data_IF_296575785644
#
_entry.id   IF_296575785644
#
_cell.length_a   1.000
_cell.length_b   1.000
_cell.length_c   1.000
_cell.angle_alpha   90.00
_cell.angle_beta   90.00
_cell.angle_gamma   90.00
#
_symmetry.space_group_name_H-M   'P 1'
#
loop_
_entity.id
_entity.type
_entity.pdbx_description
1 polymer ?
#
# COMPACT_ATOMS: atom_id res chain seq x y z
N UNK A 1 -1.68 24.31 -23.46
CA UNK A 1 -3.20 24.84 -23.43
C UNK A 1 -3.19 25.15 -22.64
N UNK A 2 -3.84 26.37 -22.07
CA UNK A 2 -4.41 27.06 -20.88
C UNK A 2 -5.80 26.72 -20.75
N UNK A 3 -5.62 25.99 -19.25
CA UNK A 3 -6.76 25.91 -18.51
C UNK A 3 -7.02 27.18 -17.72
N UNK A 4 -8.61 27.20 -18.70
CA UNK A 4 -9.80 28.52 -18.84
C UNK A 4 -10.87 28.03 -18.32
N UNK A 5 -11.39 27.05 -17.43
CA UNK A 5 -12.18 26.93 -16.83
C UNK A 5 -12.31 27.25 -15.38
N UNK A 6 -13.11 29.06 -15.44
CA UNK A 6 -13.29 29.44 -13.99
C UNK A 6 -14.33 28.59 -13.30
N UNK A 7 -14.66 27.43 -12.75
CA UNK A 7 -15.48 26.56 -12.45
C UNK A 7 -15.54 27.28 -10.92
N UNK A 8 -16.65 28.12 -10.65
CA UNK A 8 -16.74 28.59 -9.40
C UNK A 8 -16.48 27.34 -8.13
N UNK A 9 -15.50 27.43 -7.75
CA UNK A 9 -15.47 26.26 -6.65
C UNK A 9 -15.71 27.01 -5.50
N UNK A 10 -17.33 26.30 -4.87
CA UNK A 10 -17.31 26.92 -3.69
C UNK A 10 -16.76 26.40 -2.39
N UNK A 11 -16.18 26.46 -1.53
CA UNK A 11 -15.25 26.28 -0.39
C UNK A 11 -16.33 25.30 0.46
N UNK A 12 -16.05 24.23 0.99
CA UNK A 12 -16.89 23.86 1.93
C UNK A 12 -16.87 24.71 3.37
N UNK A 13 -18.02 24.73 3.67
CA UNK A 13 -18.33 25.83 4.91
C UNK A 13 -17.11 25.40 6.57
N UNK A 14 -16.94 24.08 6.69
CA UNK A 14 -16.29 23.54 7.30
C UNK A 14 -14.87 22.89 6.59
N UNK A 15 -13.50 22.91 7.77
CA UNK A 15 -12.63 21.47 6.67
C UNK A 15 -12.71 20.60 6.97
N UNK A 16 -12.85 19.76 5.88
CA UNK A 16 -12.68 18.46 5.47
C UNK A 16 -11.52 17.81 5.38
N UNK A 17 -11.10 16.65 6.16
CA UNK A 17 -10.28 16.08 6.91
C UNK A 17 -9.58 14.90 6.03
N UNK A 18 -8.60 14.90 5.26
CA UNK A 18 -8.52 13.24 4.22
C UNK A 18 -8.74 12.16 5.12
N UNK A 19 -8.30 11.82 6.42
CA UNK A 19 -8.10 10.78 7.41
C UNK A 19 -8.66 11.24 8.53
N UNK A 20 -9.64 11.18 8.65
CA UNK A 20 -10.21 11.54 10.50
C UNK A 20 -10.29 10.02 11.40
N UNK A 21 -9.77 9.43 12.18
CA UNK A 21 -10.28 8.59 12.73
C UNK A 21 -11.74 8.12 13.29
N UNK A 22 -11.98 7.38 13.50
CA UNK A 22 -13.72 6.96 14.01
C UNK A 22 -13.33 5.84 15.10
N UNK A 23 -14.39 6.54 15.82
CA UNK A 23 -14.08 5.32 17.34
C UNK A 23 -15.69 4.77 17.09
N UNK A 24 -16.05 3.55 17.19
CA UNK A 24 -17.09 2.62 17.66
C UNK A 24 -17.88 2.34 18.37
N UNK A 25 -16.60 2.63 19.99
CA UNK A 25 -17.33 2.56 20.94
C UNK A 25 -16.93 1.73 21.84
N UNK A 26 -15.75 0.60 21.67
CA UNK A 26 -15.25 -0.08 21.97
C UNK A 26 -13.83 -0.20 22.43
N UNK A 27 -13.38 0.91 21.61
CA UNK A 27 -11.93 0.77 22.02
C UNK A 27 -11.33 0.81 23.24
N UNK A 28 -12.19 1.75 24.24
CA UNK A 28 -11.73 2.23 25.25
C UNK A 28 -11.84 0.98 26.29
N UNK A 29 -12.60 -0.25 25.91
CA UNK A 29 -12.92 -1.32 27.01
C UNK A 29 -11.97 -2.00 26.51
N UNK A 30 -11.11 -2.71 25.51
CA UNK A 30 -9.84 -3.19 25.01
C UNK A 30 -8.71 -2.67 25.10
N UNK A 31 -8.73 -1.40 25.27
CA UNK A 31 -7.32 -0.36 25.88
C UNK A 31 -7.47 -0.85 27.22
N UNK A 32 -8.72 -0.85 27.92
CA UNK A 32 -8.51 -1.15 29.67
C UNK A 32 -8.38 -2.32 30.09
N UNK A 33 -8.66 -3.46 29.33
CA UNK A 33 -8.28 -4.91 29.59
C UNK A 33 -7.10 -5.16 29.04
N UNK A 34 -6.63 -4.89 28.26
CA UNK A 34 -4.98 -4.57 27.76
C UNK A 34 -4.23 -4.17 29.13
N UNK A 35 -4.20 -2.99 29.67
CA UNK A 35 -3.71 -2.24 30.65
C UNK A 35 -3.91 -3.22 31.92
N UNK A 36 -5.37 -3.86 31.98
CA UNK A 36 -5.45 -4.63 33.55
C UNK A 36 -4.63 -5.96 33.17
N UNK A 37 -4.44 -6.56 31.94
CA UNK A 37 -3.18 -8.11 31.89
C UNK A 37 -2.41 -7.59 31.22
N UNK A 38 -1.35 -6.43 31.91
CA UNK A 38 -0.34 -6.07 31.56
C UNK A 38 0.07 -6.01 30.20
N UNK A 39 -0.92 -6.27 28.98
CA UNK A 39 -0.65 -6.32 27.08
C UNK A 39 0.21 -4.84 26.98
N UNK A 40 0.79 -4.39 27.73
CA UNK A 40 1.69 -3.06 27.01
C UNK A 40 2.70 -3.12 26.33
N UNK A 41 3.21 -4.27 25.80
CA UNK A 41 4.09 -4.60 24.84
C UNK A 41 4.01 -5.12 23.42
N UNK A 42 4.84 -5.66 22.62
CA UNK A 42 4.40 -6.78 21.66
C UNK A 42 3.72 -8.04 21.77
N UNK A 43 3.19 -8.13 22.81
CA UNK A 43 2.51 -9.43 22.93
C UNK A 43 1.07 -9.24 24.06
N UNK A 44 0.16 -10.04 23.80
CA UNK A 44 -1.10 -9.86 23.86
C UNK A 44 -2.01 -10.35 22.52
N UNK A 45 -3.10 -10.84 23.60
CA UNK A 45 -4.15 -12.20 22.88
C UNK A 45 -4.42 -10.66 21.83
N UNK A 46 -4.96 -9.59 22.29
CA UNK A 46 -5.18 -8.36 21.34
C UNK A 46 -4.84 -8.64 19.75
N UNK A 47 -3.26 -8.62 19.91
CA UNK A 47 -2.55 -8.76 18.29
C UNK A 47 -2.57 -10.17 17.93
N UNK A 48 -2.71 -10.98 18.63
CA UNK A 48 -3.05 -12.55 18.21
C UNK A 48 -4.38 -12.36 17.75
N UNK A 49 -5.31 -11.92 18.16
CA UNK A 49 -6.58 -11.72 17.11
C UNK A 49 -6.44 -10.93 15.84
N UNK A 50 -6.53 -9.86 16.13
CA UNK A 50 -6.29 -9.07 14.96
C UNK A 50 -5.56 -9.90 13.51
N UNK A 51 -4.50 -10.46 14.18
CA UNK A 51 -3.57 -11.23 12.89
C UNK A 51 -4.07 -12.30 12.74
N UNK A 52 -5.30 -12.95 13.21
CA UNK A 52 -6.09 -14.70 12.74
C UNK A 52 -6.95 -13.79 12.16
N UNK A 53 -7.67 -13.01 12.36
CA UNK A 53 -9.11 -12.02 11.91
C UNK A 53 -8.72 -11.91 10.40
N UNK A 54 -7.01 -10.93 10.07
CA UNK A 54 -7.36 -10.25 9.56
C UNK A 54 -6.85 -11.53 8.24
N UNK A 55 -6.08 -12.38 8.51
CA UNK A 55 -6.04 -13.95 7.75
C UNK A 55 -6.73 -14.70 7.66
N UNK A 56 -7.85 -14.62 7.93
CA UNK A 56 -8.87 -15.30 7.65
C UNK A 56 -9.79 -14.86 6.91
N UNK A 57 -9.75 -13.60 7.29
CA UNK A 57 -10.72 -12.54 6.86
C UNK A 57 -10.44 -12.00 5.04
N UNK A 58 -8.88 -12.19 4.55
CA UNK A 58 -8.64 -12.34 3.09
C UNK A 58 -8.08 -13.02 2.74
N UNK A 59 -8.20 -14.50 3.58
CA UNK A 59 -7.91 -15.83 2.87
C UNK A 59 -6.43 -16.13 2.71
N UNK A 60 -5.83 -15.22 3.90
CA UNK A 60 -4.03 -15.69 3.55
C UNK A 60 -3.77 -16.70 4.66
N UNK A 61 -2.31 -17.59 4.37
CA UNK A 61 -1.75 -18.28 5.39
C UNK A 61 -1.76 -17.45 6.52
N UNK A 62 -1.17 -16.37 7.02
CA UNK A 62 -0.99 -15.66 8.26
C UNK A 62 -0.87 -14.05 7.84
N UNK A 63 -1.33 -13.53 9.09
CA UNK A 63 -0.71 -11.98 9.45
C UNK A 63 0.32 -11.95 10.32
N UNK A 64 0.91 -10.68 10.06
CA UNK A 64 1.49 -10.08 10.70
C UNK A 64 1.17 -8.79 11.26
N UNK A 65 1.20 -8.07 12.40
CA UNK A 65 1.23 -6.83 13.18
C UNK A 65 2.35 -5.99 13.00
N UNK A 66 2.50 -5.10 12.87
CA UNK A 66 4.04 -4.26 12.47
C UNK A 66 3.32 -3.04 13.33
N UNK A 67 4.33 -2.48 13.64
CA UNK A 67 4.02 -0.66 14.47
C UNK A 67 3.33 0.58 13.04
N UNK A 68 3.87 0.33 12.11
CA UNK A 68 3.85 1.28 10.83
C UNK A 68 3.66 0.42 9.75
N UNK A 69 3.13 0.81 8.93
CA UNK A 69 2.55 0.15 7.15
C UNK A 69 4.04 0.57 6.83
N UNK A 70 5.17 1.41 6.50
CA UNK A 70 6.18 1.75 6.28
C UNK A 70 6.75 0.56 6.72
N UNK A 71 7.03 -0.33 8.08
CA UNK A 71 7.75 -1.45 8.43
C UNK A 71 6.93 -2.38 7.84
N UNK A 72 6.02 -2.66 7.63
CA UNK A 72 5.05 -3.83 6.89
C UNK A 72 5.78 -3.52 5.57
N UNK A 73 5.63 -2.71 4.95
CA UNK A 73 6.06 -2.52 2.89
C UNK A 73 7.76 -2.76 3.20
N UNK A 74 8.74 -2.04 3.89
CA UNK A 74 10.15 -2.83 4.35
C UNK A 74 9.82 -4.25 4.51
N UNK A 75 9.60 -4.84 5.38
CA UNK A 75 9.37 -6.31 5.53
C UNK A 75 9.00 -7.30 4.19
N UNK A 76 7.96 -6.39 3.76
CA UNK A 76 7.31 -7.09 2.40
C UNK A 76 8.41 -7.37 1.51
N UNK A 77 9.15 -5.82 0.88
CA UNK A 77 10.22 -6.16 0.13
C UNK A 77 11.32 -6.82 0.48
N UNK A 78 12.25 -7.13 1.98
CA UNK A 78 12.55 -7.55 2.54
C UNK A 78 12.44 -9.11 1.60
N UNK A 79 11.46 -9.47 2.23
CA UNK A 79 10.79 -11.09 1.93
C UNK A 79 10.78 -11.51 0.37
N UNK A 80 10.24 -10.36 -0.53
CA UNK A 80 9.89 -10.15 -2.22
C UNK A 80 11.77 -10.25 -2.61
N UNK A 81 12.66 -10.66 -1.89
CA UNK A 81 14.45 -10.48 -2.10
C UNK A 81 14.93 -8.99 -2.90
N UNK A 82 14.08 -7.95 -2.58
CA UNK A 82 14.78 -7.06 -2.81
C UNK A 82 16.11 -6.64 -2.82
N UNK A 83 17.05 -6.57 -3.44
CA UNK A 83 18.37 -6.21 -3.89
C UNK A 83 18.57 -4.80 -3.88
N UNK A 84 20.00 -4.61 -3.27
CA UNK A 84 20.71 -3.04 -4.30
C UNK A 84 21.18 -3.45 -5.89
N UNK A 85 20.64 -2.30 -6.44
CA UNK A 85 20.82 -2.34 -7.62
C UNK A 85 19.48 -3.06 -8.42
N UNK A 86 18.67 -3.36 -7.89
CA UNK A 86 17.77 -4.08 -8.01
C UNK A 86 16.33 -2.87 -9.32
N UNK A 87 15.98 -3.06 -10.06
CA UNK A 87 14.75 -2.20 -10.61
C UNK A 87 13.51 -2.76 -9.77
N UNK A 88 12.62 -1.59 -9.61
CA UNK A 88 11.52 -1.89 -9.25
C UNK A 88 10.56 -1.25 -9.59
N UNK A 89 8.75 -1.12 -10.28
CA UNK A 89 8.33 -1.24 -10.32
C UNK A 89 7.12 -0.32 -9.16
N UNK A 90 6.84 1.23 -9.38
CA UNK A 90 6.40 1.69 -8.14
C UNK A 90 5.06 2.76 -9.04
N UNK A 91 4.08 2.61 -8.18
CA UNK A 91 3.06 3.91 -8.33
C UNK A 91 3.90 4.71 -8.20
N UNK A 92 3.51 6.07 -8.89
CA UNK A 92 3.92 7.53 -9.24
C UNK A 92 3.17 8.31 -8.00
N UNK A 93 1.95 8.68 -7.98
CA UNK A 93 1.28 8.57 -7.39
C UNK A 93 0.71 7.69 -5.87
N UNK A 94 1.48 7.98 -5.13
CA UNK A 94 1.70 7.63 -3.99
C UNK A 94 1.74 8.65 -2.43
N UNK A 95 1.61 7.86 -1.03
CA UNK A 95 2.26 8.27 -0.09
C UNK A 95 3.70 7.72 -0.32
N UNK A 96 4.61 8.74 -0.03
CA UNK A 96 6.21 8.25 -0.05
C UNK A 96 6.77 7.05 0.73
N UNK A 97 5.93 6.61 1.65
CA UNK A 97 6.18 4.93 2.27
C UNK A 97 6.09 3.77 1.79
N UNK A 98 5.32 4.04 0.68
CA UNK A 98 5.18 3.35 -0.79
C UNK A 98 6.22 3.22 -1.26
N UNK A 99 7.25 3.88 -1.49
CA UNK A 99 8.63 3.57 -2.04
C UNK A 99 9.75 3.48 -1.24
N UNK A 100 9.50 4.46 -0.58
CA UNK A 100 11.13 4.54 0.40
C UNK A 100 11.50 3.87 0.83
N UNK A 101 10.87 1.88 1.09
CA UNK A 101 11.75 0.47 1.24
C UNK A 101 12.21 0.68 0.31
N UNK A 102 12.06 0.49 -0.86
CA UNK A 102 12.74 0.10 -1.75
C UNK A 102 13.93 0.76 -2.11
N UNK A 103 14.31 2.05 -1.90
CA UNK A 103 15.15 2.82 -1.65
C UNK A 103 16.12 2.37 -0.22
N UNK A 104 15.57 1.46 0.78
CA UNK A 104 16.50 1.38 1.97
C UNK A 104 16.83 0.49 1.55
N UNK A 105 16.52 -0.61 0.86
CA UNK A 105 16.79 -2.23 -0.27
C UNK A 105 18.13 -2.08 -0.55
N UNK A 106 18.26 -0.56 -1.60
CA UNK A 106 19.59 -0.15 -2.24
C UNK A 106 18.65 -0.66 -3.58
N UNK A 107 17.46 -1.03 -4.03
CA UNK A 107 16.83 -0.89 -4.95
C UNK A 107 16.59 0.34 -5.88
N UNK A 108 15.97 0.53 -7.26
CA UNK A 108 15.80 1.74 -7.70
C UNK A 108 14.49 1.94 -8.61
N UNK A 109 13.66 2.80 -8.06
CA UNK A 109 12.32 2.41 -7.86
C UNK A 109 12.61 3.44 -9.66
N UNK A 110 11.58 2.24 -10.67
CA UNK A 110 11.17 2.86 -11.54
C UNK A 110 9.68 3.41 -11.56
N UNK A 111 9.26 4.93 -11.76
CA UNK A 111 7.62 5.01 -11.78
C UNK A 111 6.84 4.88 -12.86
N UNK A 112 5.60 4.23 -12.25
CA UNK A 112 4.49 3.95 -13.48
C UNK A 112 3.62 4.92 -12.93
N UNK A 113 2.94 5.37 -14.19
CA UNK A 113 2.19 6.98 -14.71
C UNK A 113 0.48 6.07 -13.95
N UNK A 114 -0.26 7.02 -13.47
CA UNK A 114 -1.69 6.37 -12.99
C UNK A 114 -2.35 6.66 -14.16
N UNK A 115 -3.78 5.90 -13.99
CA UNK A 115 -4.48 5.81 -15.05
C UNK A 115 -5.76 6.80 -14.96
N UNK A 116 -6.82 7.35 -15.43
CA UNK A 116 -7.78 8.23 -14.98
C UNK A 116 -8.58 8.16 -14.32
N UNK A 117 -9.31 6.85 -14.20
CA UNK A 117 -10.46 6.38 -13.49
C UNK A 117 -9.95 6.25 -11.90
N UNK A 118 -8.93 5.40 -11.64
CA UNK A 118 -8.88 5.25 -10.22
C UNK A 118 -7.45 6.57 -9.43
N UNK A 119 -6.86 7.14 -10.33
CA UNK A 119 -5.83 7.92 -10.26
C UNK A 119 -4.51 6.08 -9.92
N UNK A 120 -4.76 5.35 -9.51
CA UNK A 120 -3.68 4.08 -9.21
C UNK A 120 -2.93 3.90 -10.67
N UNK A 121 -2.20 2.95 -10.42
CA UNK A 121 -1.14 2.32 -11.66
C UNK A 121 -1.68 1.81 -12.97
N UNK A 122 -1.10 2.80 -14.27
CA UNK A 122 -2.06 2.25 -15.56
C UNK A 122 -1.27 0.64 -15.79
N UNK A 123 -2.58 -0.27 -16.24
CA UNK A 123 -1.55 -1.28 -16.29
C UNK A 123 -1.20 -1.22 -18.16
N UNK A 124 -1.63 -0.91 -18.69
CA UNK A 124 -1.08 0.06 -20.06
C UNK A 124 0.67 0.34 -20.31
N UNK A 125 0.77 1.14 -18.98
CA UNK A 125 1.59 1.73 -18.71
C UNK A 125 2.85 0.49 -18.16
N UNK A 126 2.66 -0.09 -16.83
CA UNK A 126 2.73 -1.35 -16.79
C UNK A 126 3.96 -2.38 -17.61
N UNK A 127 2.47 -2.76 -18.82
CA UNK A 127 3.13 -3.72 -19.70
C UNK A 127 4.50 -2.58 -20.44
N UNK A 128 3.92 -1.44 -21.25
CA UNK A 128 4.95 -0.76 -21.71
C UNK A 128 6.38 -0.74 -21.05
N UNK A 129 6.54 -0.68 -19.49
CA UNK A 129 7.46 -0.48 -18.90
C UNK A 129 8.24 -1.63 -19.15
N UNK A 130 7.93 -3.45 -18.43
CA UNK A 130 8.20 -4.56 -19.07
C UNK A 130 9.07 -4.41 -20.11
N UNK A 131 8.60 -3.89 -21.40
CA UNK A 131 8.77 -3.86 -22.83
C UNK A 131 10.73 -3.12 -22.58
N UNK A 132 10.60 -2.08 -21.87
CA UNK A 132 11.89 -1.43 -21.41
C UNK A 132 12.78 -1.69 -20.60
N UNK A 133 12.16 -2.61 -19.68
CA UNK A 133 13.04 -3.03 -18.12
C UNK A 133 12.51 -4.63 -18.21
N UNK A 134 12.57 -5.39 -18.78
CA UNK A 134 12.15 -6.98 -18.98
C UNK A 134 13.37 -7.58 -17.58
N UNK A 135 14.35 -7.19 -16.99
CA UNK A 135 14.56 -7.74 -15.92
C UNK A 135 13.94 -7.55 -14.75
N UNK A 136 12.86 -6.59 -14.84
CA UNK A 136 12.63 -6.54 -13.25
C UNK A 136 11.41 -7.28 -13.01
N UNK A 137 11.61 -7.58 -11.57
CA UNK A 137 10.90 -8.91 -11.09
C UNK A 137 9.90 -8.36 -10.08
N UNK A 138 9.55 -7.05 -9.66
CA UNK A 138 8.61 -6.69 -8.54
C UNK A 138 8.67 -5.20 -8.94
N UNK A 139 6.66 -5.45 -8.10
CA UNK A 139 6.20 -4.23 -9.02
C UNK A 139 5.37 -3.77 -7.46
N UNK A 140 5.43 -2.61 -6.97
CA UNK A 140 4.73 -2.11 -5.80
C UNK A 140 3.60 -1.18 -6.17
N UNK A 141 2.25 -1.89 -5.82
CA UNK A 141 1.29 -0.66 -5.78
C UNK A 141 0.84 0.14 -4.91
N UNK A 142 -0.02 0.90 -4.94
CA UNK A 142 -0.88 1.15 -3.98
C UNK A 142 -2.34 1.43 -4.57
N UNK A 143 -3.38 1.35 -3.27
CA UNK A 143 -4.57 1.51 -3.50
C UNK A 143 -5.00 2.82 -2.97
N UNK A 144 -5.03 3.82 -3.89
CA UNK A 144 -4.81 5.57 -3.44
C UNK A 144 -5.66 5.65 -2.68
N UNK A 145 -5.72 6.23 -1.83
CA UNK A 145 -7.01 6.40 -0.34
C UNK A 145 -8.14 5.48 -0.89
N UNK A 146 -8.15 4.39 -0.41
CA UNK A 146 -8.71 3.47 -0.54
C UNK A 146 -9.69 3.20 -1.82
N UNK A 147 -9.14 3.44 -3.23
CA UNK A 147 -9.43 3.21 -4.37
C UNK A 147 -8.86 2.10 -5.13
N UNK A 148 -9.82 1.04 -5.16
CA UNK A 148 -8.84 -0.44 -5.60
C UNK A 148 -8.19 0.21 -6.99
N UNK A 149 -6.79 -0.26 -6.90
CA UNK A 149 -6.46 -0.58 -8.63
C UNK A 149 -7.15 -1.38 -9.10
N UNK A 150 -6.83 -1.32 -10.73
CA UNK A 150 -7.20 -2.53 -11.77
C UNK A 150 -6.43 -3.63 -11.30
N UNK A 151 -6.50 -4.10 -10.22
CA UNK A 151 -5.23 -5.65 -9.59
C UNK A 151 -5.50 -6.52 -10.56
N UNK A 152 -6.13 -6.81 -11.47
CA UNK A 152 -6.63 -7.63 -12.10
C UNK A 152 -6.00 -7.75 -13.77
N UNK A 153 -6.19 -6.39 -13.80
CA UNK A 153 -4.95 -6.11 -15.15
C UNK A 153 -3.76 -5.95 -14.89
N UNK A 154 -3.50 -5.53 -13.60
CA UNK A 154 -2.22 -4.91 -13.26
C UNK A 154 -1.58 -6.36 -13.22
N UNK A 155 -1.96 -7.69 -12.69
CA UNK A 155 -1.99 -9.28 -12.20
C UNK A 155 -1.35 -9.91 -13.30
N UNK A 156 -2.39 -9.71 -14.44
CA UNK A 156 -2.08 -10.08 -15.37
C UNK A 156 -1.20 -9.78 -16.18
N UNK A 157 -0.29 -8.11 -16.14
CA UNK A 157 0.35 -8.49 -16.44
C UNK A 157 2.13 -9.05 -15.77
N UNK A 158 1.60 -8.55 -14.40
CA UNK A 158 2.61 -9.00 -13.63
C UNK A 158 3.20 -10.58 -13.68
N UNK A 159 2.35 -11.55 -13.98
CA UNK A 159 2.02 -12.98 -14.04
C UNK A 159 2.75 -12.84 -15.33
N UNK A 160 2.47 -12.51 -16.14
CA UNK A 160 3.35 -12.48 -18.15
C UNK A 160 4.62 -12.50 -18.29
N UNK A 161 5.08 -11.63 -17.37
CA UNK A 161 6.35 -10.98 -17.12
C UNK A 161 7.57 -12.11 -15.58
N UNK A 162 6.61 -12.64 -14.94
CA UNK A 162 7.15 -13.60 -13.83
C UNK A 162 7.28 -12.61 -12.46
N UNK A 163 6.48 -11.18 -12.48
CA UNK A 163 6.93 -10.22 -11.26
C UNK A 163 6.02 -10.87 -10.38
N UNK A 164 6.65 -10.33 -8.96
CA UNK A 164 5.61 -9.91 -7.33
C UNK A 164 5.34 -8.74 -7.58
N UNK A 165 3.97 -9.23 -6.92
CA UNK A 165 3.15 -7.45 -6.67
C UNK A 165 3.19 -7.67 -5.04
N UNK A 166 3.25 -6.39 -4.35
CA UNK A 166 3.58 -5.94 -3.17
C UNK A 166 2.49 -5.09 -3.31
N UNK A 167 1.44 -4.78 -2.27
CA UNK A 167 0.44 -4.09 -2.29
C UNK A 167 0.59 -3.38 -1.16
N UNK A 168 0.38 -1.90 -0.97
CA UNK A 168 0.23 -0.92 -0.08
C UNK A 168 -1.45 -0.64 -0.15
N UNK A 169 -1.93 -1.06 0.98
CA UNK A 169 -2.95 -1.20 0.83
C UNK A 169 -3.69 0.06 2.00
N UNK A 170 -2.81 0.80 2.31
CA UNK A 170 -3.08 1.66 3.51
C UNK A 170 -3.97 2.60 3.49
#
# INVERSE_FOLDING_TARGET
MAFTQKNKFTPFKNKVWLSSPTMHGEELSWITDAYHKNWMSTVGENINEVERVVADKIGVKCAVGLSAGTSALHLAMKLAGIKRGDKVFCSDMTFSATVNPVVYEGGVPVFIDTERDTWNMDPVVLEKAFELYPEVKHVVLVNLYGTPAKLDEIRAVADRHGATIIEDAA
#
